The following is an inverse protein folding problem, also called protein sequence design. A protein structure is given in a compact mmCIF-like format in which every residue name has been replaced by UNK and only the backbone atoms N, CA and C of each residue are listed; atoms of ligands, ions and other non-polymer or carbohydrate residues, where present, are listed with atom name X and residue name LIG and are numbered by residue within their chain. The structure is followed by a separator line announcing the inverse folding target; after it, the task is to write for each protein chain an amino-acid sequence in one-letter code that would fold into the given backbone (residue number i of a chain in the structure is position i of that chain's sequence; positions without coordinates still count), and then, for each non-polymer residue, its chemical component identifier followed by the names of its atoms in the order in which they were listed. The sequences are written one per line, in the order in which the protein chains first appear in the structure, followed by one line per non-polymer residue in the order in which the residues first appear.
data_IF_280332184411
#
_entry.id   IF_280332184411
#
_cell.length_a   1.000
_cell.length_b   1.000
_cell.length_c   1.000
_cell.angle_alpha   90.00
_cell.angle_beta   90.00
_cell.angle_gamma   90.00
#
_symmetry.space_group_name_H-M   'P 1'
#
loop_
_entity.id
_entity.type
_entity.pdbx_description
1 polymer ?
#
# COMPACT_ATOMS: atom_id res chain seq x y z
N UNK A 1 -29.90 30.44 31.05
CA UNK A 1 -28.63 30.52 30.72
C UNK A 1 -28.10 28.59 31.10
N UNK A 2 -28.84 27.90 30.44
CA UNK A 2 -28.59 26.64 30.02
C UNK A 2 -28.40 25.88 28.67
N UNK A 3 -29.38 26.17 28.52
CA UNK A 3 -29.49 25.65 26.88
C UNK A 3 -28.05 26.08 25.84
N UNK A 4 -27.55 27.55 26.41
CA UNK A 4 -26.27 27.81 25.49
C UNK A 4 -25.11 26.64 26.02
N UNK A 5 -24.73 25.82 27.16
CA UNK A 5 -23.68 24.75 27.44
C UNK A 5 -24.50 23.98 26.74
N UNK A 6 -25.26 23.38 26.49
CA UNK A 6 -25.39 21.86 25.68
C UNK A 6 -25.40 22.17 24.47
N UNK A 7 -25.51 23.46 23.43
CA UNK A 7 -25.07 23.13 22.10
C UNK A 7 -23.35 23.30 21.99
N UNK A 8 -22.93 24.22 22.69
CA UNK A 8 -21.47 24.28 22.77
C UNK A 8 -20.66 22.63 22.94
N UNK A 9 -21.51 21.77 23.67
CA UNK A 9 -20.80 20.31 23.84
C UNK A 9 -21.37 19.75 22.92
N UNK A 10 -22.18 19.98 22.35
CA UNK A 10 -22.54 18.82 20.88
C UNK A 10 -22.01 19.39 20.16
N UNK A 11 -21.31 20.63 20.03
CA UNK A 11 -20.58 21.44 18.69
C UNK A 11 -19.07 20.96 18.43
N UNK A 12 -18.61 20.91 19.98
CA UNK A 12 -17.39 20.39 20.74
C UNK A 12 -17.19 18.67 20.18
N UNK A 13 -17.87 18.02 20.44
CA UNK A 13 -18.21 16.68 20.05
C UNK A 13 -17.82 16.49 18.53
N UNK A 14 -18.72 17.26 18.25
CA UNK A 14 -19.01 16.97 16.62
C UNK A 14 -17.44 17.23 15.55
N UNK A 15 -16.96 18.48 16.07
CA UNK A 15 -15.74 19.12 15.95
C UNK A 15 -14.48 17.83 16.04
N UNK A 16 -14.86 17.20 17.14
CA UNK A 16 -13.54 16.18 17.78
C UNK A 16 -13.94 15.19 16.65
N UNK A 17 -15.02 14.81 16.63
CA UNK A 17 -15.43 13.50 15.46
C UNK A 17 -14.91 13.91 14.49
N UNK A 18 -15.54 15.06 13.66
CA UNK A 18 -14.90 15.31 12.33
C UNK A 18 -13.34 15.41 12.21
N UNK A 19 -12.39 16.06 13.35
CA UNK A 19 -10.95 16.26 13.69
C UNK A 19 -10.31 14.85 13.33
N UNK A 20 -10.89 13.39 14.01
CA UNK A 20 -10.51 12.39 13.90
C UNK A 20 -10.60 11.69 12.75
N UNK A 21 -11.37 12.32 12.01
CA UNK A 21 -11.69 11.40 10.71
C UNK A 21 -10.63 12.01 9.74
N UNK A 22 -10.55 13.12 9.95
CA UNK A 22 -9.36 13.75 9.47
C UNK A 22 -8.15 13.21 9.22
N UNK A 23 -7.76 12.89 10.54
CA UNK A 23 -6.57 12.62 11.11
C UNK A 23 -6.60 11.02 10.49
N UNK A 24 -7.31 10.37 10.90
CA UNK A 24 -7.74 8.76 10.58
C UNK A 24 -7.27 8.80 9.06
N UNK A 25 -7.72 9.50 8.03
CA UNK A 25 -7.71 9.54 6.91
C UNK A 25 -6.19 9.92 6.50
N UNK A 26 -5.34 10.88 6.83
CA UNK A 26 -3.89 11.34 6.65
C UNK A 26 -3.17 10.14 6.92
N UNK A 27 -3.67 9.26 7.92
CA UNK A 27 -2.53 8.44 8.40
C UNK A 27 -2.90 7.15 7.36
N UNK A 28 -3.97 6.65 6.84
CA UNK A 28 -4.50 6.17 5.79
C UNK A 28 -2.92 6.22 4.21
N UNK A 29 -2.85 6.95 4.46
CA UNK A 29 -2.42 7.58 3.22
C UNK A 29 -0.73 7.35 2.94
N UNK A 30 -0.27 7.28 4.07
CA UNK A 30 1.23 6.36 4.90
C UNK A 30 1.55 4.97 4.52
N UNK A 31 0.30 4.29 4.42
CA UNK A 31 0.27 2.72 3.97
C UNK A 31 0.33 2.35 2.54
N UNK A 32 0.56 3.13 1.43
CA UNK A 32 -0.49 3.63 -0.07
C UNK A 32 0.44 2.30 -0.91
N UNK A 33 1.53 2.81 -0.83
CA UNK A 33 2.24 1.66 -1.74
C UNK A 33 2.49 0.05 -1.23
N UNK A 34 1.80 -0.03 -0.08
CA UNK A 34 1.98 -1.80 0.32
C UNK A 34 0.55 -1.98 -0.10
N UNK A 35 -0.48 -1.21 0.67
CA UNK A 35 -2.01 -1.25 -0.48
C UNK A 35 -2.11 -1.33 -1.90
N UNK A 36 -1.12 -0.57 -2.83
CA UNK A 36 -1.25 -0.60 -3.93
C UNK A 36 -0.73 -1.99 -4.68
N UNK A 37 0.54 -2.66 -3.67
CA UNK A 37 0.82 -3.82 -4.36
C UNK A 37 -0.03 -5.02 -4.21
N UNK A 38 -0.59 -5.23 -2.88
CA UNK A 38 -1.68 -5.43 -2.55
C UNK A 38 -2.97 -5.90 -3.46
N UNK A 39 -3.21 -5.04 -3.93
CA UNK A 39 -4.30 -4.80 -5.12
C UNK A 39 -3.04 -5.36 -6.42
N UNK A 40 -2.26 -4.90 -7.11
CA UNK A 40 -1.63 -5.38 -7.73
C UNK A 40 -2.02 -7.04 -7.56
N UNK A 41 -1.27 -7.58 -6.87
CA UNK A 41 -1.42 -9.17 -6.27
C UNK A 41 -2.96 -9.96 -6.34
N UNK A 42 -3.85 -8.88 -6.09
CA UNK A 42 -5.63 -9.75 -6.36
C UNK A 42 -5.78 -9.83 -7.49
N UNK A 43 -5.52 -8.78 -8.37
CA UNK A 43 -5.94 -8.60 -9.77
C UNK A 43 -5.29 -9.58 -10.64
N UNK A 44 -3.42 -9.98 -10.33
CA UNK A 44 -2.52 -10.78 -11.14
C UNK A 44 -3.18 -12.33 -10.27
N UNK A 45 -3.64 -12.60 -9.59
CA UNK A 45 -3.61 -14.04 -8.49
C UNK A 45 -2.66 -14.52 -7.99
N UNK A 46 -1.84 -13.10 -7.59
CA UNK A 46 -0.47 -13.62 -6.56
C UNK A 46 -0.87 -13.19 -5.49
N UNK A 47 0.54 -13.89 -4.34
CA UNK A 47 0.54 -13.69 -2.91
C UNK A 47 1.44 -12.62 -2.68
N UNK A 48 0.68 -11.65 -1.64
CA UNK A 48 2.39 -10.89 -1.35
C UNK A 48 2.76 -11.70 0.06
N UNK A 49 4.40 -11.51 0.00
CA UNK A 49 4.82 -12.59 0.82
C UNK A 49 6.15 -11.36 1.35
N UNK A 50 6.58 -11.13 2.64
CA UNK A 50 7.67 -10.45 3.51
C UNK A 50 8.40 -11.54 3.36
N UNK A 51 9.87 -11.80 2.64
CA UNK A 51 11.05 -12.13 2.45
C UNK A 51 11.92 -12.11 3.35
N UNK A 52 12.60 -12.21 4.33
CA UNK A 52 13.62 -12.56 5.33
C UNK A 52 14.59 -12.15 4.21
N UNK A 53 15.05 -10.86 4.13
CA UNK A 53 16.94 -10.05 3.66
C UNK A 53 17.22 -9.44 4.29
N UNK A 54 18.69 -9.27 3.66
CA UNK A 54 18.89 -8.24 4.56
C UNK A 54 19.95 -7.17 3.42
N UNK A 55 20.22 -6.29 3.41
CA UNK A 55 19.63 -5.32 5.24
C UNK A 55 18.06 -5.09 5.42
N UNK A 56 17.39 -5.21 4.37
CA UNK A 56 16.42 -4.60 4.34
C UNK A 56 15.44 -5.98 3.72
N UNK A 57 13.96 -6.39 4.60
CA UNK A 57 13.25 -6.86 4.09
C UNK A 57 12.37 -7.10 2.88
N UNK A 58 12.10 -7.75 1.83
CA UNK A 58 11.57 -7.72 0.99
C UNK A 58 10.21 -7.85 0.68
N UNK A 59 9.52 -7.18 -0.01
CA UNK A 59 8.14 -7.22 -0.38
C UNK A 59 8.28 -8.11 -1.85
N UNK A 60 7.39 -9.40 -2.06
CA UNK A 60 7.19 -10.13 -3.15
C UNK A 60 5.93 -10.38 -3.51
N UNK A 61 5.82 -10.78 -4.67
CA UNK A 61 4.34 -11.00 -5.26
C UNK A 61 4.46 -12.55 -5.91
N UNK A 62 4.19 -13.51 -5.37
CA UNK A 62 4.52 -15.05 -5.63
C UNK A 62 2.81 -15.47 -6.46
N UNK A 63 3.50 -16.53 -7.32
CA UNK A 63 2.39 -17.55 -7.72
C UNK A 63 1.83 -18.00 -6.34
N UNK A 64 0.76 -18.43 -6.28
CA UNK A 64 0.11 -19.01 -5.38
C UNK A 64 0.40 -20.76 -5.28
N UNK A 65 1.00 -21.02 -6.05
CA UNK A 65 1.82 -22.39 -6.05
C UNK A 65 3.00 -22.61 -6.47
N UNK A 66 3.81 -23.45 -6.21
CA UNK A 66 5.44 -23.41 -6.25
C UNK A 66 5.43 -23.79 -7.77
N UNK A 67 5.65 -22.83 -8.37
CA UNK A 67 5.93 -23.27 -10.02
C UNK A 67 7.12 -23.83 -10.04
N UNK A 68 7.06 -25.30 -10.58
CA UNK A 68 8.41 -26.25 -10.87
C UNK A 68 8.93 -25.98 -11.96
N UNK A 69 9.91 -25.08 -12.72
CA UNK A 69 10.41 -24.84 -13.49
C UNK A 69 12.19 -25.03 -13.82
N UNK A 70 12.24 -26.10 -14.40
CA UNK A 70 14.09 -26.14 -14.99
C UNK A 70 14.70 -24.99 -15.12
N UNK A 71 13.89 -23.72 -15.23
CA UNK A 71 14.71 -22.72 -15.29
C UNK A 71 14.05 -21.34 -14.90
N UNK A 72 14.02 -20.59 -13.57
CA UNK A 72 14.16 -19.17 -13.36
C UNK A 72 14.69 -18.64 -14.36
N UNK A 73 14.37 -17.07 -14.52
CA UNK A 73 14.21 -15.94 -15.73
C UNK A 73 14.24 -14.76 -14.51
N UNK A 74 15.40 -14.32 -14.21
CA UNK A 74 15.07 -12.82 -13.55
C UNK A 74 15.60 -11.62 -13.97
N UNK A 75 14.08 -10.96 -13.78
CA UNK A 75 15.36 -9.48 -14.43
C UNK A 75 15.37 -8.57 -13.35
N UNK A 76 15.83 -7.71 -13.18
CA UNK A 76 16.44 -6.96 -12.35
C UNK A 76 16.40 -5.58 -13.37
N UNK A 77 15.29 -4.79 -12.01
CA UNK A 77 14.98 -3.20 -12.74
C UNK A 77 15.77 -2.25 -11.78
N UNK A 78 16.61 -0.86 -11.92
CA UNK A 78 17.34 -0.16 -11.68
C UNK A 78 16.42 0.56 -11.03
N UNK A 79 17.06 1.55 -10.58
CA UNK A 79 16.64 3.02 -9.65
C UNK A 79 16.57 4.04 -10.28
N UNK A 80 15.91 3.71 -11.90
CA UNK A 80 14.62 4.79 -12.33
C UNK A 80 14.29 4.00 -14.16
N UNK A 81 13.11 3.62 -13.39
CA UNK A 81 12.11 3.26 -14.34
C UNK A 81 12.68 2.67 -16.01
N UNK A 82 13.44 1.58 -15.39
CA UNK A 82 14.10 0.88 -16.61
C UNK A 82 13.31 0.17 -17.92
N UNK A 83 12.38 -0.15 -17.42
CA UNK A 83 11.07 -0.92 -18.27
C UNK A 83 10.16 -0.29 -18.01
N UNK A 84 8.83 0.09 -18.98
CA UNK A 84 7.81 0.34 -19.12
C UNK A 84 6.76 -0.21 -18.91
N UNK A 85 7.09 -1.49 -19.24
CA UNK A 85 5.93 -3.18 -19.26
C UNK A 85 6.79 -4.02 -18.58
N UNK A 86 6.31 -5.57 -18.73
CA UNK A 86 7.42 -6.70 -17.84
C UNK A 86 7.99 -6.68 -19.17
N UNK A 87 7.78 -6.33 -20.23
CA UNK A 87 8.42 -6.88 -21.67
C UNK A 87 8.90 -5.78 -22.41
N UNK A 88 8.72 -4.49 -22.13
CA UNK A 88 8.97 -3.59 -22.90
C UNK A 88 10.54 -2.43 -21.93
N UNK A 89 11.46 -2.16 -22.33
CA UNK A 89 12.29 -1.19 -21.95
C UNK A 89 11.22 0.00 -21.47
N UNK A 90 11.86 0.94 -21.04
CA UNK A 90 11.38 2.42 -20.77
C UNK A 90 12.15 3.26 -22.33
N UNK A 91 11.62 4.42 -22.93
CA UNK A 91 12.35 5.58 -23.96
C UNK A 91 13.02 6.32 -23.30
N UNK A 92 13.15 6.31 -22.17
CA UNK A 92 13.55 7.40 -21.26
C UNK A 92 15.60 7.45 -21.06
#
# INVERSE_FOLDING_TARGET
MWSYRLGRKRLGGTLAVVMALLLSGAIAGCQSPRADLQQLANQHGRQMQILSAQPFPLAALLPPETFRANRLRVYLEGDGHAWATATQPSLD
#
